data_IF_334062493006
#
_entry.id   IF_334062493006
#
_cell.length_a   1.000
_cell.length_b   1.000
_cell.length_c   1.000
_cell.angle_alpha   90.00
_cell.angle_beta   90.00
_cell.angle_gamma   90.00
#
_symmetry.space_group_name_H-M   'P 1'
#
loop_
_entity.id
_entity.type
_entity.pdbx_description
1 polymer ?
#
# COMPACT_ATOMS: atom_id res chain seq x y z
N UNK A 1 -132.37 29.11 80.22
CA UNK A 1 -133.46 30.08 79.65
C UNK A 1 -133.57 30.55 78.71
N UNK A 2 -133.24 30.59 77.66
CA UNK A 2 -133.54 31.54 76.28
C UNK A 2 -132.39 32.62 76.06
N UNK A 3 -131.96 32.97 75.06
CA UNK A 3 -132.59 32.37 73.24
C UNK A 3 -131.91 33.02 72.31
N UNK A 4 -132.02 31.87 71.54
CA UNK A 4 -131.67 32.41 70.02
C UNK A 4 -131.40 34.29 69.89
N UNK A 5 -130.86 34.75 68.40
CA UNK A 5 -131.32 35.11 67.64
C UNK A 5 -130.09 36.17 67.12
N UNK A 6 -129.33 35.94 66.20
CA UNK A 6 -129.67 36.11 64.65
C UNK A 6 -129.48 37.35 63.74
N UNK A 7 -128.49 37.40 63.24
CA UNK A 7 -128.51 38.83 61.78
C UNK A 7 -126.99 38.93 61.87
N UNK A 8 -126.08 38.22 61.17
CA UNK A 8 -125.91 38.33 59.53
C UNK A 8 -125.46 39.49 58.50
N UNK A 9 -124.56 38.93 58.08
CA UNK A 9 -124.10 40.69 56.87
C UNK A 9 -122.30 40.83 57.06
N UNK A 10 -121.46 40.09 56.35
CA UNK A 10 -121.08 39.85 55.27
C UNK A 10 -120.19 39.14 54.84
N UNK A 11 -119.93 37.77 53.93
CA UNK A 11 -118.71 37.48 53.73
C UNK A 11 -118.46 37.66 52.40
N UNK A 12 -117.67 38.77 52.28
CA UNK A 12 -117.28 39.27 50.89
C UNK A 12 -116.85 38.43 50.00
N UNK A 13 -116.92 38.07 48.49
CA UNK A 13 -116.69 37.59 47.25
C UNK A 13 -115.38 37.59 47.18
N UNK A 14 -114.81 37.10 47.61
CA UNK A 14 -112.76 37.13 47.97
C UNK A 14 -112.35 36.11 47.17
N UNK A 15 -112.80 34.63 46.50
CA UNK A 15 -112.85 33.50 46.44
C UNK A 15 -112.79 33.03 44.89
N UNK A 16 -113.96 33.36 44.57
CA UNK A 16 -114.18 32.93 43.10
C UNK A 16 -113.26 33.55 42.18
N UNK A 17 -113.37 35.03 42.37
CA UNK A 17 -112.46 35.97 41.54
C UNK A 17 -110.99 35.42 41.33
N UNK A 18 -110.41 35.26 42.12
CA UNK A 18 -109.47 34.34 42.56
C UNK A 18 -109.20 33.05 41.19
N UNK A 19 -110.14 32.22 41.75
CA UNK A 19 -110.13 30.86 41.17
C UNK A 19 -110.32 30.79 39.10
N UNK A 20 -111.29 31.82 39.35
CA UNK A 20 -111.44 31.90 37.59
C UNK A 20 -110.14 32.77 37.19
N UNK A 21 -109.64 34.22 37.98
CA UNK A 21 -108.23 34.36 37.45
C UNK A 21 -107.64 33.32 37.19
N UNK A 22 -107.11 32.42 38.17
CA UNK A 22 -106.11 31.32 38.25
C UNK A 22 -106.67 30.01 36.99
N UNK A 23 -107.66 30.15 36.77
CA UNK A 23 -108.23 29.40 35.70
C UNK A 23 -107.79 30.16 34.52
N UNK A 24 -107.71 31.27 34.41
CA UNK A 24 -107.64 31.71 32.56
C UNK A 24 -106.09 31.94 32.49
N UNK A 25 -105.36 31.84 33.51
CA UNK A 25 -103.96 32.42 33.64
C UNK A 25 -103.57 30.70 33.17
N UNK A 26 -103.81 29.47 33.97
CA UNK A 26 -103.69 28.32 33.29
C UNK A 26 -104.20 27.80 31.99
N UNK A 27 -105.43 28.51 31.74
CA UNK A 27 -105.66 28.71 29.81
C UNK A 27 -104.83 29.32 29.04
N UNK A 28 -104.37 30.15 29.66
CA UNK A 28 -103.06 31.20 28.58
C UNK A 28 -101.80 30.53 28.29
N UNK A 29 -101.24 29.96 29.83
CA UNK A 29 -100.57 29.42 29.66
C UNK A 29 -100.84 28.02 28.42
N UNK A 30 -101.16 27.18 28.71
CA UNK A 30 -101.66 25.97 27.98
C UNK A 30 -101.96 26.53 26.73
N UNK A 31 -102.24 27.41 26.16
CA UNK A 31 -102.60 28.05 24.83
C UNK A 31 -100.77 28.56 24.59
N UNK A 32 -100.06 29.56 25.33
CA UNK A 32 -98.59 29.48 25.06
C UNK A 32 -98.28 28.06 24.65
N UNK A 33 -98.08 27.22 25.26
CA UNK A 33 -97.40 26.12 25.45
C UNK A 33 -97.52 25.16 24.25
N UNK A 34 -99.52 25.36 23.91
CA UNK A 34 -99.66 24.09 22.39
C UNK A 34 -99.06 25.24 21.35
N UNK A 35 -99.04 26.75 21.48
CA UNK A 35 -98.68 27.68 20.40
C UNK A 35 -97.04 27.37 19.96
N UNK A 36 -96.37 26.95 21.07
CA UNK A 36 -94.98 26.62 21.16
C UNK A 36 -94.48 25.09 20.59
N UNK A 37 -95.41 24.23 20.87
CA UNK A 37 -95.55 22.46 20.29
C UNK A 37 -95.97 22.65 18.67
N UNK A 38 -97.07 23.70 18.40
CA UNK A 38 -97.12 23.56 16.76
C UNK A 38 -96.08 24.55 16.06
N UNK A 39 -95.13 25.14 16.78
CA UNK A 39 -94.29 26.03 16.26
C UNK A 39 -93.40 24.68 15.83
N UNK A 40 -93.07 24.22 17.09
CA UNK A 40 -91.52 23.68 16.99
C UNK A 40 -91.50 22.30 16.47
N UNK A 41 -92.80 21.74 16.55
CA UNK A 41 -93.09 20.39 15.92
C UNK A 41 -92.46 20.26 14.21
N UNK A 42 -93.18 21.26 13.55
CA UNK A 42 -92.84 21.28 12.38
C UNK A 42 -91.06 21.15 12.25
N UNK A 43 -90.78 22.38 12.61
CA UNK A 43 -88.86 22.83 12.72
C UNK A 43 -88.18 21.34 13.30
N UNK A 44 -88.86 20.41 14.19
CA UNK A 44 -87.86 19.29 14.29
C UNK A 44 -88.03 18.23 13.20
N UNK A 45 -89.13 18.07 12.99
CA UNK A 45 -89.96 17.21 11.60
C UNK A 45 -88.99 17.79 9.93
N UNK A 46 -88.49 18.81 10.14
CA UNK A 46 -87.83 18.95 8.60
C UNK A 46 -86.79 19.47 9.12
N UNK A 47 -86.06 18.99 10.01
CA UNK A 47 -84.50 18.60 9.97
C UNK A 47 -83.88 17.40 9.15
N UNK A 48 -83.47 17.74 8.41
CA UNK A 48 -83.21 16.53 7.41
C UNK A 48 -82.41 15.21 8.02
N UNK A 49 -82.55 14.36 8.20
CA UNK A 49 -82.22 12.54 9.08
C UNK A 49 -81.59 12.28 8.24
N UNK A 50 -80.50 13.03 6.89
CA UNK A 50 -79.90 12.16 6.56
C UNK A 50 -78.16 12.45 7.16
N UNK A 51 -77.93 13.30 8.20
CA UNK A 51 -77.01 13.22 9.16
C UNK A 51 -76.96 11.98 9.33
N UNK A 52 -78.22 11.46 10.39
CA UNK A 52 -77.74 10.58 11.54
C UNK A 52 -77.70 8.69 10.47
N UNK A 53 -77.61 8.95 9.47
CA UNK A 53 -77.04 7.89 7.89
C UNK A 53 -75.50 8.29 7.52
N UNK A 54 -75.33 9.05 7.71
CA UNK A 54 -73.86 9.40 6.73
C UNK A 54 -72.92 9.75 7.98
N UNK A 55 -73.01 9.30 9.45
CA UNK A 55 -72.02 8.89 10.40
C UNK A 55 -71.37 7.71 10.25
N UNK A 56 -72.62 6.33 10.47
CA UNK A 56 -71.71 5.00 10.01
C UNK A 56 -71.42 4.48 8.83
N UNK A 57 -71.66 5.05 7.64
CA UNK A 57 -70.88 5.20 6.71
C UNK A 57 -69.49 5.51 6.55
N UNK A 58 -69.21 7.26 6.80
CA UNK A 58 -67.78 7.48 7.48
C UNK A 58 -67.10 6.94 8.34
N UNK A 59 -67.25 6.37 9.01
CA UNK A 59 -67.00 5.34 10.21
C UNK A 59 -66.34 3.99 9.57
N UNK A 60 -67.08 3.65 8.58
CA UNK A 60 -66.45 2.42 7.86
C UNK A 60 -65.89 2.75 6.82
N UNK A 61 -65.60 3.47 5.90
CA UNK A 61 -64.84 4.57 5.13
C UNK A 61 -63.17 4.43 6.09
N UNK A 62 -63.38 5.44 6.99
CA UNK A 62 -62.36 5.82 7.71
C UNK A 62 -61.55 4.14 8.19
N UNK A 63 -62.22 3.12 8.50
CA UNK A 63 -61.50 1.89 8.95
C UNK A 63 -60.75 1.26 7.70
N UNK A 64 -61.51 1.09 6.64
CA UNK A 64 -61.18 0.76 5.39
C UNK A 64 -59.95 1.58 5.15
N UNK A 65 -59.91 2.69 4.73
CA UNK A 65 -58.64 3.51 5.02
C UNK A 65 -57.63 3.31 5.49
N UNK A 66 -57.79 3.49 7.05
CA UNK A 66 -56.28 2.69 8.45
C UNK A 66 -56.43 1.58 7.81
N UNK A 67 -56.79 0.43 7.71
CA UNK A 67 -55.96 -0.85 6.78
C UNK A 67 -55.60 -0.63 5.80
N UNK A 68 -55.63 0.25 4.45
CA UNK A 68 -55.12 0.05 3.54
C UNK A 68 -53.75 0.95 4.04
N UNK A 69 -54.03 2.04 4.85
CA UNK A 69 -52.77 2.47 5.09
C UNK A 69 -51.44 1.53 5.78
N UNK A 70 -52.52 0.96 6.70
CA UNK A 70 -51.61 -0.16 7.84
C UNK A 70 -50.66 -1.07 6.32
N UNK A 71 -51.45 -1.56 5.35
CA UNK A 71 -50.98 -2.77 4.51
C UNK A 71 -49.91 -1.33 3.42
N UNK A 72 -50.35 -0.72 3.10
CA UNK A 72 -49.07 0.26 2.17
C UNK A 72 -47.89 0.40 3.42
N UNK A 73 -48.41 0.59 4.38
CA UNK A 73 -47.17 1.03 5.53
C UNK A 73 -46.19 -0.81 5.75
N UNK A 74 -46.92 -1.79 5.76
CA UNK A 74 -46.20 -3.23 5.62
C UNK A 74 -45.33 -3.64 4.69
N UNK A 75 -46.28 -2.79 3.26
CA UNK A 75 -45.09 -3.12 2.03
C UNK A 75 -44.29 -2.52 1.90
N UNK A 76 -44.55 -0.96 2.18
CA UNK A 76 -42.90 -0.07 1.89
C UNK A 76 -41.43 -0.83 3.58
N UNK A 77 -42.06 -1.28 4.26
CA UNK A 77 -41.20 -1.39 5.09
C UNK A 77 -41.00 -3.05 4.66
N UNK A 78 -41.94 -3.96 4.05
CA UNK A 78 -40.92 -4.83 3.12
C UNK A 78 -39.86 -4.52 2.40
N UNK A 79 -40.45 -3.47 1.72
CA UNK A 79 -39.57 -2.99 0.03
C UNK A 79 -37.95 -2.67 0.92
N UNK A 80 -38.63 -1.77 1.84
CA UNK A 80 -37.02 -1.06 2.31
C UNK A 80 -36.03 -2.26 2.54
N UNK A 81 -36.51 -3.39 3.64
CA UNK A 81 -35.73 -4.45 3.97
C UNK A 81 -35.43 -5.14 2.88
N UNK A 82 -35.66 -5.53 1.89
CA UNK A 82 -35.10 -5.98 0.08
C UNK A 82 -34.32 -4.61 -0.30
N UNK A 83 -34.25 -3.38 -0.22
CA UNK A 83 -33.42 -2.08 -0.99
C UNK A 83 -32.01 -2.72 0.03
N UNK A 84 -32.35 -2.65 1.57
CA UNK A 84 -31.33 -2.90 2.63
C UNK A 84 -30.03 -3.85 2.02
N UNK A 85 -30.98 -5.13 1.76
CA UNK A 85 -30.58 -6.61 1.36
C UNK A 85 -29.86 -6.28 0.35
N UNK A 86 -29.82 -5.98 -0.36
CA UNK A 86 -29.49 -5.64 -2.10
C UNK A 86 -28.21 -4.74 -2.07
N UNK A 87 -28.79 -3.51 -1.16
CA UNK A 87 -27.24 -2.92 -0.92
C UNK A 87 -25.98 -3.53 -0.50
N UNK A 88 -25.84 -4.06 0.57
CA UNK A 88 -25.25 -5.04 1.66
C UNK A 88 -25.02 -5.79 0.48
N UNK A 89 -25.49 -6.57 -0.48
CA UNK A 89 -25.17 -7.54 -1.36
C UNK A 89 -24.23 -7.07 -2.60
N UNK A 90 -24.54 -5.49 -3.25
CA UNK A 90 -23.55 -4.86 -3.97
C UNK A 90 -22.35 -4.66 -2.82
N UNK A 91 -22.07 -3.85 -1.95
CA UNK A 91 -21.50 -3.58 -1.04
C UNK A 91 -20.40 -4.98 -1.31
N UNK A 92 -20.72 -5.92 -1.17
CA UNK A 92 -20.13 -7.42 -0.90
C UNK A 92 -19.22 -7.84 -2.22
N UNK A 93 -20.17 -7.33 -3.16
CA UNK A 93 -19.96 -7.61 -4.91
C UNK A 93 -18.50 -6.59 -5.24
N UNK A 94 -18.95 -5.42 -4.77
CA UNK A 94 -17.99 -4.60 -5.12
C UNK A 94 -16.77 -4.76 -4.36
N UNK A 95 -16.55 -5.30 -2.96
CA UNK A 95 -15.63 -5.53 -2.40
C UNK A 95 -14.96 -6.41 -2.98
N UNK A 96 -15.53 -7.65 -3.63
CA UNK A 96 -14.57 -8.46 -4.27
C UNK A 96 -14.08 -8.28 -5.70
N UNK A 97 -15.04 -7.19 -6.61
CA UNK A 97 -14.30 -7.20 -7.82
C UNK A 97 -12.95 -6.27 -7.06
N UNK A 98 -12.91 -5.73 -5.66
CA UNK A 98 -11.58 -4.88 -5.64
C UNK A 98 -10.51 -5.74 -5.24
N UNK A 99 -10.86 -6.82 -4.89
CA UNK A 99 -10.26 -8.04 -4.46
C UNK A 99 -9.17 -8.83 -5.38
N UNK A 100 -10.23 -8.60 -6.85
CA UNK A 100 -10.31 -9.52 -7.90
C UNK A 100 -9.33 -8.62 -8.85
N UNK A 101 -9.31 -7.07 -8.87
CA UNK A 101 -8.26 -5.94 -9.64
C UNK A 101 -6.90 -6.06 -8.93
N UNK A 102 -6.76 -6.28 -7.60
CA UNK A 102 -5.19 -6.08 -6.82
C UNK A 102 -4.97 -7.45 -7.28
N UNK A 103 -5.52 -8.74 -7.21
CA UNK A 103 -4.98 -9.69 -7.76
C UNK A 103 -4.54 -10.03 -9.10
N UNK A 104 -5.43 -9.00 -10.07
CA UNK A 104 -4.37 -9.10 -11.70
C UNK A 104 -3.55 -8.60 -11.83
N UNK A 105 -3.44 -7.22 -10.76
CA UNK A 105 -2.26 -6.42 -11.02
C UNK A 105 -1.04 -7.19 -10.08
N UNK A 106 -1.20 -8.05 -9.13
CA UNK A 106 -0.30 -8.98 -8.93
C UNK A 106 0.15 -9.83 -9.59
N UNK A 107 -0.46 -10.10 -10.17
CA UNK A 107 -0.53 -11.46 -11.21
C UNK A 107 0.42 -11.01 -12.52
N UNK A 108 -0.08 -9.66 -12.74
CA UNK A 108 1.01 -9.26 -14.29
C UNK A 108 1.89 -8.93 -13.73
N UNK A 109 2.48 -8.34 -12.48
CA UNK A 109 3.31 -8.11 -11.73
C UNK A 109 4.51 -9.59 -12.01
N UNK A 110 3.80 -10.30 -11.47
CA UNK A 110 4.56 -11.91 -11.63
C UNK A 110 4.87 -12.55 -12.64
N UNK A 111 3.83 -12.61 -13.86
CA UNK A 111 4.10 -12.44 -14.89
C UNK A 111 5.39 -11.79 -16.30
N UNK A 112 5.09 -10.38 -15.53
CA UNK A 112 6.61 -9.24 -15.58
C UNK A 112 7.54 -9.94 -15.11
N UNK A 113 7.76 -10.33 -14.09
CA UNK A 113 9.27 -10.59 -13.10
C UNK A 113 9.38 -12.24 -13.82
N UNK A 114 8.80 -13.12 -14.08
CA UNK A 114 8.83 -14.66 -15.31
C UNK A 114 9.50 -14.42 -16.24
N UNK A 115 9.12 -13.06 -17.02
CA UNK A 115 9.52 -12.99 -18.67
C UNK A 115 11.20 -12.46 -18.50
N UNK A 116 11.20 -11.43 -17.37
CA UNK A 116 12.66 -10.88 -17.18
C UNK A 116 13.64 -12.48 -16.65
N UNK A 117 13.08 -12.96 -15.60
CA UNK A 117 13.91 -13.95 -15.19
C UNK A 117 14.24 -15.36 -16.66
N UNK A 118 13.21 -15.53 -17.01
CA UNK A 118 13.65 -16.02 -18.84
C UNK A 118 14.49 -16.16 -19.72
N UNK A 119 14.26 -14.50 -19.73
CA UNK A 119 15.10 -13.64 -20.47
C UNK A 119 16.87 -13.67 -20.30
N UNK A 120 17.00 -13.60 -18.62
CA UNK A 120 18.26 -13.80 -17.80
C UNK A 120 18.75 -15.06 -17.91
N UNK A 121 18.23 -15.91 -17.67
CA UNK A 121 18.10 -17.29 -18.16
C UNK A 121 18.96 -17.67 -19.64
N UNK A 122 18.27 -17.21 -20.61
CA UNK A 122 18.39 -17.42 -21.90
C UNK A 122 19.95 -16.81 -22.55
N UNK A 123 20.14 -15.61 -21.29
CA UNK A 123 21.20 -15.13 -21.71
C UNK A 123 22.10 -15.32 -20.86
N UNK A 124 22.19 -16.06 -20.01
CA UNK A 124 23.20 -17.16 -19.00
C UNK A 124 23.54 -18.27 -19.99
N UNK A 125 22.28 -18.75 -20.41
CA UNK A 125 23.30 -20.12 -21.59
C UNK A 125 24.06 -19.57 -22.50
N UNK A 126 23.72 -18.93 -23.10
CA UNK A 126 24.66 -18.02 -23.99
C UNK A 126 25.71 -17.45 -23.51
N UNK A 127 26.05 -17.04 -22.38
CA UNK A 127 27.40 -16.93 -22.05
C UNK A 127 27.82 -18.18 -21.60
N UNK A 128 27.26 -19.09 -20.61
CA UNK A 128 27.68 -19.92 -20.86
C UNK A 128 28.28 -21.32 -22.34
N UNK A 129 27.46 -21.33 -23.24
CA UNK A 129 28.07 -21.53 -23.96
C UNK A 129 29.17 -20.90 -25.11
N UNK A 130 29.09 -19.71 -24.87
CA UNK A 130 30.46 -18.79 -25.18
C UNK A 130 31.52 -19.31 -24.34
N UNK A 131 31.56 -19.18 -23.01
CA UNK A 131 32.44 -19.33 -22.17
C UNK A 131 33.22 -20.74 -22.75
N UNK A 132 32.23 -22.20 -23.15
CA UNK A 132 32.69 -23.27 -22.81
C UNK A 132 33.69 -23.29 -24.56
N UNK A 133 33.10 -22.71 -25.34
CA UNK A 133 33.76 -22.42 -26.58
C UNK A 133 35.23 -21.83 -26.46
N UNK A 134 35.11 -21.06 -25.81
CA UNK A 134 36.46 -20.11 -25.36
C UNK A 134 37.40 -21.24 -24.34
N UNK A 135 37.07 -21.77 -23.45
CA UNK A 135 37.79 -23.27 -22.61
C UNK A 135 38.29 -24.22 -23.56
N UNK A 136 37.87 -24.56 -24.56
CA UNK A 136 37.98 -25.70 -25.70
C UNK A 136 39.47 -24.93 -26.33
N UNK A 137 39.00 -23.56 -26.90
CA UNK A 137 40.29 -23.00 -27.56
C UNK A 137 41.86 -22.97 -26.78
N UNK A 138 41.20 -22.54 -25.27
CA UNK A 138 42.67 -21.94 -24.53
C UNK A 138 43.03 -23.80 -24.30
N UNK A 139 42.48 -24.83 -24.30
CA UNK A 139 42.99 -26.24 -23.94
C UNK A 139 43.97 -26.44 -25.13
N UNK A 140 43.21 -26.11 -26.79
CA UNK A 140 43.89 -26.72 -27.74
C UNK A 140 45.05 -25.87 -27.89
N UNK A 141 45.00 -24.22 -27.38
CA UNK A 141 46.51 -23.56 -27.25
C UNK A 141 47.36 -24.04 -25.83
N UNK A 142 47.19 -24.44 -25.36
CA UNK A 142 47.76 -25.42 -23.60
C UNK A 142 48.56 -26.28 -24.23
N UNK A 143 47.63 -27.56 -25.23
CA UNK A 143 48.63 -28.32 -25.67
C UNK A 143 49.81 -28.13 -26.47
N UNK A 144 49.05 -27.31 -27.69
CA UNK A 144 50.08 -27.04 -28.93
C UNK A 144 51.60 -25.84 -27.96
N UNK A 145 51.30 -25.15 -26.78
CA UNK A 145 52.34 -25.01 -26.31
C UNK A 145 53.21 -25.57 -25.49
N UNK A 146 52.79 -26.80 -25.02
CA UNK A 146 53.55 -27.72 -24.41
C UNK A 146 54.10 -28.62 -25.45
N UNK A 147 53.77 -28.97 -26.24
CA UNK A 147 54.54 -29.16 -27.63
C UNK A 147 55.86 -28.51 -28.22
N UNK A 148 55.69 -26.90 -28.30
CA UNK A 148 56.41 -26.46 -28.71
C UNK A 148 57.52 -26.05 -27.17
N UNK A 149 57.40 -26.21 -26.13
CA UNK A 149 58.26 -25.95 -24.81
C UNK A 149 59.12 -27.19 -25.07
N UNK A 150 58.31 -28.30 -25.40
CA UNK A 150 59.25 -29.67 -25.36
C UNK A 150 60.32 -29.83 -26.71
N UNK A 151 59.76 -29.13 -27.65
CA UNK A 151 60.44 -28.70 -28.83
C UNK A 151 61.93 -27.91 -28.45
N UNK A 152 61.47 -26.98 -27.86
CA UNK A 152 62.50 -25.73 -27.44
C UNK A 152 63.73 -26.50 -26.52
N UNK A 153 63.26 -26.95 -25.70
CA UNK A 153 63.98 -27.98 -24.49
C UNK A 153 64.90 -29.10 -25.57
N UNK A 154 64.24 -29.92 -25.87
CA UNK A 154 64.97 -30.62 -26.80
C UNK A 154 66.39 -30.03 -27.83
N UNK A 155 66.12 -28.62 -28.72
CA UNK A 155 66.76 -28.12 -28.79
C UNK A 155 67.71 -27.56 -28.21
N UNK A 156 67.46 -27.37 -27.15
CA UNK A 156 68.64 -26.86 -25.74
C UNK A 156 69.70 -27.43 -25.40
N UNK A 157 69.14 -28.60 -25.32
CA UNK A 157 69.66 -30.20 -24.75
C UNK A 157 70.38 -30.40 -25.69
N UNK A 158 70.47 -30.57 -27.19
CA UNK A 158 70.99 -30.46 -28.62
C UNK A 158 71.95 -29.55 -28.48
N UNK A 159 71.56 -28.10 -28.61
CA UNK A 159 72.71 -27.18 -28.52
C UNK A 159 73.64 -27.07 -27.28
N UNK A 160 73.64 -27.93 -26.39
CA UNK A 160 73.98 -28.25 -24.67
C UNK A 160 75.41 -29.15 -25.27
N UNK A 161 75.02 -30.55 -25.99
CA UNK A 161 76.05 -31.84 -26.28
C UNK A 161 76.73 -30.77 -27.14
N UNK A 162 76.46 -29.59 -27.95
CA UNK A 162 77.43 -29.05 -29.37
C UNK A 162 78.34 -28.21 -28.40
N UNK A 163 78.26 -27.28 -27.65
CA UNK A 163 79.31 -26.41 -26.38
C UNK A 163 79.68 -27.25 -25.16
N UNK A 164 80.40 -28.26 -25.51
CA UNK A 164 81.36 -28.26 -24.57
C UNK A 164 82.95 -27.76 -25.33
N UNK A 165 83.00 -26.34 -25.69
CA UNK A 165 84.19 -25.41 -25.53
C UNK A 165 84.12 -24.34 -24.10
N UNK A 166 85.68 -24.41 -23.76
CA UNK A 166 85.41 -23.72 -22.16
C UNK A 166 86.06 -22.13 -22.67
N UNK A 167 84.43 -21.18 -22.55
CA UNK A 167 84.78 -20.08 -22.85
C UNK A 167 84.11 -19.26 -21.84
N UNK A 168 84.97 -18.69 -20.88
CA UNK A 168 84.92 -17.72 -20.49
C UNK A 168 83.91 -16.68 -20.80
N UNK A 169 83.00 -15.98 -19.79
CA UNK A 169 82.66 -14.21 -19.83
C UNK A 169 81.14 -14.29 -19.61
N UNK A 170 80.56 -12.88 -18.36
CA UNK A 170 79.73 -12.47 -18.16
C UNK A 170 78.98 -12.93 -16.85
N UNK A 171 79.10 -12.85 -16.04
CA UNK A 171 77.67 -12.62 -14.96
C UNK A 171 77.07 -11.56 -15.28
N UNK A 172 75.88 -11.93 -16.16
CA UNK A 172 74.55 -11.38 -15.53
C UNK A 172 73.93 -11.50 -14.89
N UNK A 173 73.40 -10.87 -13.92
CA UNK A 173 72.63 -11.21 -12.72
C UNK A 173 71.32 -11.30 -13.11
N UNK A 174 70.69 -12.97 -13.06
CA UNK A 174 69.43 -13.06 -13.89
C UNK A 174 68.72 -12.66 -11.73
N UNK A 175 67.49 -11.66 -12.29
CA UNK A 175 66.87 -10.99 -10.97
C UNK A 175 66.26 -11.93 -11.39
N UNK A 176 66.26 -12.44 -10.02
CA UNK A 176 64.98 -13.54 -9.50
C UNK A 176 63.15 -12.95 -9.63
N UNK A 177 62.71 -13.45 -10.12
CA UNK A 177 61.62 -13.54 -11.02
C UNK A 177 60.56 -13.98 -9.53
N UNK A 178 60.93 -13.48 -8.68
CA UNK A 178 59.90 -13.90 -7.11
C UNK A 178 58.50 -13.73 -7.43
N UNK A 179 58.02 -14.79 -7.38
CA UNK A 179 56.16 -15.54 -7.36
C UNK A 179 55.69 -15.87 -6.67
N UNK A 180 54.55 -14.88 -7.62
CA UNK A 180 53.52 -14.41 -6.46
C UNK A 180 52.36 -13.29 -7.47
N UNK A 181 50.90 -13.23 -7.52
CA UNK A 181 50.21 -12.20 -7.82
C UNK A 181 50.95 -11.17 -7.06
N UNK A 182 50.92 -9.68 -8.13
CA UNK A 182 50.90 -8.58 -7.05
C UNK A 182 49.93 -8.41 -6.31
N UNK A 183 50.31 -8.66 -4.49
CA UNK A 183 49.26 -7.92 -3.84
C UNK A 183 48.64 -6.44 -3.66
N UNK A 184 48.09 -6.00 -4.53
CA UNK A 184 47.23 -4.87 -4.05
C UNK A 184 46.26 -4.55 -3.87
N UNK A 185 46.03 -3.87 -2.27
CA UNK A 185 45.29 -3.28 -1.31
C UNK A 185 44.70 -2.20 -1.28
N UNK A 186 43.81 -1.74 -1.60
CA UNK A 186 42.71 -0.53 -2.03
C UNK A 186 42.39 0.19 -0.52
N UNK A 187 42.16 1.14 -0.05
CA UNK A 187 41.51 1.56 1.14
C UNK A 187 41.55 2.92 1.20
N UNK A 188 40.18 3.26 1.84
CA UNK A 188 40.08 4.69 2.40
C UNK A 188 40.73 4.82 3.64
N UNK A 189 41.54 6.18 3.68
CA UNK A 189 42.08 7.15 4.74
C UNK A 189 41.35 6.72 6.05
N UNK A 190 39.92 6.61 5.74
CA UNK A 190 39.32 6.17 6.93
C UNK A 190 37.80 5.92 6.00
N UNK A 191 37.05 5.07 7.20
CA UNK A 191 35.49 4.94 7.06
C UNK A 191 34.58 6.18 6.56
N UNK A 192 34.85 7.50 7.74
CA UNK A 192 34.60 8.88 7.31
C UNK A 192 34.75 9.58 6.00
N UNK A 193 35.90 9.26 5.50
CA UNK A 193 36.44 9.52 3.94
C UNK A 193 35.82 9.05 3.42
N UNK A 194 35.24 7.73 3.38
CA UNK A 194 34.46 7.19 1.86
C UNK A 194 32.99 7.37 2.04
N UNK A 195 32.71 7.35 3.70
CA UNK A 195 31.12 8.30 3.49
C UNK A 195 30.93 9.30 2.89
N UNK A 196 31.87 10.75 3.22
CA UNK A 196 31.81 11.44 2.98
C UNK A 196 31.82 11.50 1.22
N UNK A 197 32.72 10.46 0.92
CA UNK A 197 32.92 10.39 -1.36
C UNK A 197 31.78 9.85 -1.14
N UNK A 198 30.68 9.07 -0.73
CA UNK A 198 29.16 8.87 -0.95
C UNK A 198 28.41 9.62 -1.16
N UNK A 199 28.46 10.39 0.10
CA UNK A 199 27.70 11.72 0.37
C UNK A 199 27.87 12.56 -1.19
N UNK A 200 29.55 13.29 -1.84
CA UNK A 200 29.56 14.18 -2.51
C UNK A 200 29.48 13.44 -3.85
N UNK A 201 28.60 12.15 -3.81
CA UNK A 201 28.66 11.76 -5.50
C UNK A 201 30.41 11.16 -6.27
N UNK A 202 31.37 11.17 -5.32
CA UNK A 202 32.74 10.60 -5.75
C UNK A 202 32.52 9.16 -5.89
N UNK A 203 31.90 8.56 -4.83
CA UNK A 203 31.94 7.12 -4.85
C UNK A 203 30.68 7.08 -5.26
N UNK A 204 30.19 5.73 -5.59
CA UNK A 204 28.94 5.07 -5.70
C UNK A 204 28.93 3.33 -5.14
N UNK A 205 28.36 3.18 -4.47
CA UNK A 205 28.44 1.60 -3.14
C UNK A 205 27.27 1.06 -4.24
N UNK A 206 28.00 -0.23 -4.21
CA UNK A 206 26.66 -1.58 -5.26
C UNK A 206 26.81 -2.42 -3.60
N UNK A 207 25.67 -3.22 -3.60
CA UNK A 207 25.88 -4.40 -2.64
C UNK A 207 24.99 -5.58 -3.50
N UNK A 208 26.12 -6.49 -3.56
CA UNK A 208 25.74 -7.76 -4.21
C UNK A 208 25.20 -8.71 -3.54
N UNK A 209 24.26 -9.60 -3.54
CA UNK A 209 23.35 -10.59 -2.59
C UNK A 209 22.92 -11.38 -3.39
N UNK A 210 23.51 -12.75 -3.57
CA UNK A 210 23.13 -13.72 -4.47
C UNK A 210 22.82 -13.39 -6.13
N UNK A 211 22.27 -13.15 -6.61
CA UNK A 211 21.75 -12.46 -7.96
C UNK A 211 21.33 -11.34 -8.17
N UNK A 212 21.51 -10.86 -7.23
CA UNK A 212 21.00 -9.07 -6.95
C UNK A 212 21.78 -8.23 -6.70
N UNK A 213 21.77 -7.38 -7.77
CA UNK A 213 22.82 -6.23 -7.20
C UNK A 213 21.76 -4.76 -6.88
N UNK A 214 22.07 -4.04 -6.14
CA UNK A 214 21.52 -2.82 -5.52
C UNK A 214 22.94 -1.79 -5.31
N UNK A 215 22.51 -0.08 -5.24
CA UNK A 215 23.04 0.99 -5.71
C UNK A 215 22.27 1.59 -4.60
N UNK A 216 23.19 1.63 -3.83
CA UNK A 216 23.31 2.58 -2.98
C UNK A 216 23.20 3.82 -3.44
N UNK A 217 21.85 4.65 -2.84
CA UNK A 217 21.26 6.34 -3.50
C UNK A 217 21.66 6.81 -1.57
N UNK A 218 22.49 8.14 -1.98
CA UNK A 218 22.24 8.87 -0.84
C UNK A 218 21.42 10.18 -1.32
N UNK A 219 20.20 10.88 -0.65
CA UNK A 219 19.66 12.02 -0.95
C UNK A 219 19.22 12.59 0.45
N UNK A 220 19.36 13.88 0.91
CA UNK A 220 19.18 14.62 1.66
C UNK A 220 19.14 13.96 2.70
N UNK A 221 20.18 13.06 3.28
CA UNK A 221 20.92 11.84 4.89
C UNK A 221 20.47 11.20 4.96
N UNK A 222 19.11 10.53 3.77
CA UNK A 222 18.79 9.26 3.81
C UNK A 222 19.60 8.66 2.78
N UNK A 223 19.83 6.75 3.39
CA UNK A 223 20.35 6.59 2.24
C UNK A 223 19.27 5.25 2.09
N UNK A 224 19.16 5.24 0.78
CA UNK A 224 18.16 4.05 -0.27
C UNK A 224 18.61 2.77 -0.97
N UNK A 225 18.65 2.26 -1.39
CA UNK A 225 18.96 1.35 -2.31
C UNK A 225 17.78 0.60 -3.75
N UNK A 226 18.47 1.10 -4.80
CA UNK A 226 17.72 1.10 -5.94
C UNK A 226 18.26 -0.31 -6.72
N UNK A 227 17.56 -1.21 -6.74
CA UNK A 227 17.43 -2.64 -7.51
C UNK A 227 18.29 -2.21 -8.79
N UNK A 228 19.86 -2.77 -9.53
CA UNK A 228 20.18 -2.60 -10.77
C UNK A 228 19.49 -4.03 -11.63
N UNK A 229 18.92 -2.91 -12.92
CA UNK A 229 18.91 -4.32 -14.02
C UNK A 229 20.28 -5.05 -15.08
N UNK A 230 21.13 -4.32 -14.43
CA UNK A 230 22.14 -4.42 -15.53
C UNK A 230 23.65 -4.27 -14.24
N UNK A 231 24.64 -4.79 -14.64
CA UNK A 231 25.51 -4.77 -13.77
C UNK A 231 26.89 -4.53 -14.59
N UNK A 232 27.36 -3.45 -14.78
CA UNK A 232 28.44 -2.47 -15.72
C UNK A 232 29.38 -1.84 -15.11
N UNK A 233 30.29 -2.23 -15.35
CA UNK A 233 31.71 -1.00 -15.37
C UNK A 233 32.52 -1.73 -14.50
N UNK A 234 33.99 -1.52 -14.48
CA UNK A 234 35.09 -1.95 -13.90
C UNK A 234 34.66 -1.42 -11.88
N UNK A 235 34.83 -2.36 -11.23
CA UNK A 235 33.98 -2.03 -9.83
C UNK A 235 35.47 -2.72 -8.67
N UNK A 236 35.62 -2.15 -7.54
CA UNK A 236 36.03 -2.40 -6.47
C UNK A 236 35.97 -3.28 -5.64
N UNK A 237 36.17 -4.48 -5.25
CA UNK A 237 35.27 -5.42 -4.09
C UNK A 237 36.06 -4.97 -2.97
N UNK A 238 35.34 -4.12 -2.15
CA UNK A 238 35.83 -4.05 -0.75
C UNK A 238 34.92 -4.99 0.68
N UNK A 239 36.19 -5.40 1.45
CA UNK A 239 35.69 -6.25 2.68
C UNK A 239 34.75 -5.56 3.58
N UNK A 240 33.78 -6.21 3.87
CA UNK A 240 32.61 -5.75 4.76
C UNK A 240 33.23 -5.20 5.96
N UNK A 241 34.67 -5.55 6.22
CA UNK A 241 35.05 -3.91 7.67
C UNK A 241 35.29 -3.08 7.21
N UNK A 242 35.35 -2.76 6.12
CA UNK A 242 35.89 -1.81 5.82
C UNK A 242 34.83 -0.58 5.47
N UNK A 243 33.44 -1.12 5.08
CA UNK A 243 31.95 -0.27 4.65
C UNK A 243 31.82 0.36 6.15
N UNK A 244 31.47 1.48 6.03
CA UNK A 244 31.31 2.94 7.04
C UNK A 244 29.79 1.50 7.75
N UNK A 245 29.70 2.05 9.22
CA UNK A 245 28.64 1.08 9.80
C UNK A 245 27.42 1.69 9.40
N UNK A 246 26.86 3.18 9.49
CA UNK A 246 25.82 3.92 8.39
C UNK A 246 25.17 2.86 7.48
N UNK A 247 25.88 2.90 6.44
CA UNK A 247 26.20 2.16 5.10
C UNK A 247 25.58 0.60 5.63
N UNK A 248 26.30 -0.04 6.96
CA UNK A 248 25.75 -1.52 6.96
C UNK A 248 24.24 -1.66 7.68
N UNK A 249 23.98 -0.78 8.03
CA UNK A 249 23.09 -0.02 9.31
C UNK A 249 21.68 0.34 7.76
N UNK A 250 22.42 0.69 6.78
CA UNK A 250 20.96 1.39 5.94
C UNK A 250 20.86 0.20 5.17
N UNK A 251 21.77 -1.39 4.90
CA UNK A 251 21.91 -2.32 4.34
C UNK A 251 21.00 -3.21 4.56
N UNK A 252 21.27 -3.29 6.08
CA UNK A 252 20.42 -4.17 6.99
C UNK A 252 18.60 -3.88 7.29
N UNK A 253 18.33 -2.72 7.05
CA UNK A 253 17.19 -1.75 7.19
C UNK A 253 16.48 -2.09 6.21
N UNK A 254 17.17 -1.83 4.77
CA UNK A 254 16.06 -1.82 3.55
C UNK A 254 16.23 -3.00 2.59
N UNK A 255 17.21 -3.76 2.80
CA UNK A 255 17.72 -5.28 2.31
C UNK A 255 17.72 -6.78 3.11
N UNK A 256 17.49 -6.35 4.35
CA UNK A 256 17.59 -7.66 5.71
C UNK A 256 16.80 -8.82 5.21
N UNK A 257 15.97 -8.70 4.33
CA UNK A 257 14.94 -9.82 3.70
C UNK A 257 15.44 -10.78 2.66
N UNK A 258 16.27 -10.19 2.47
CA UNK A 258 16.97 -10.43 1.23
C UNK A 258 18.23 -10.74 1.06
N UNK A 259 18.93 -10.11 2.23
CA UNK A 259 20.06 -10.11 2.66
C UNK A 259 20.87 -11.44 3.50
N UNK A 260 21.44 -12.24 1.73
CA UNK A 260 22.81 -13.44 2.37
C UNK A 260 23.88 -13.23 3.12
N UNK A 261 24.22 -13.73 4.00
CA UNK A 261 25.53 -14.17 4.64
C UNK A 261 26.48 -13.72 3.73
N UNK A 262 26.88 -13.85 2.21
CA UNK A 262 27.32 -14.21 0.98
C UNK A 262 27.52 -12.48 0.50
N UNK A 263 26.72 -11.71 1.18
CA UNK A 263 26.59 -10.51 0.31
C UNK A 263 28.03 -9.81 0.47
N UNK A 264 28.32 -8.73 -0.55
CA UNK A 264 30.09 -8.02 -0.73
C UNK A 264 29.16 -6.89 -1.58
N UNK A 265 30.05 -5.86 -0.91
CA UNK A 265 29.97 -4.37 -1.42
C UNK A 265 31.47 -4.44 -2.66
N UNK A 266 30.61 -3.66 -3.32
CA UNK A 266 31.69 -3.00 -5.01
C UNK A 266 31.16 -1.77 -4.84
N UNK A 267 32.72 -1.04 -5.27
CA UNK A 267 32.54 0.64 -5.13
C UNK A 267 33.15 1.09 -6.67
N UNK A 268 32.59 1.81 -7.16
CA UNK A 268 32.69 2.76 -8.48
C UNK A 268 33.76 3.91 -8.12
N UNK A 269 34.54 4.17 -8.30
CA UNK A 269 34.94 5.67 -7.76
C UNK A 269 34.56 6.45 -9.16
N UNK A 270 34.92 7.53 -9.07
CA UNK A 270 34.67 8.69 -9.83
C UNK A 270 36.10 8.86 -10.98
N UNK A 271 35.62 9.23 -12.07
CA UNK A 271 36.53 9.00 -13.44
C UNK A 271 38.29 10.13 -12.77
N UNK A 272 37.92 10.80 -12.00
CA UNK A 272 39.16 11.72 -10.94
C UNK A 272 39.67 10.76 -10.35
N UNK A 273 39.56 10.06 -9.46
CA UNK A 273 40.26 9.10 -8.45
C UNK A 273 41.06 8.04 -9.23
N UNK A 274 40.03 7.45 -9.96
CA UNK A 274 40.18 6.08 -11.02
C UNK A 274 41.40 6.70 -11.71
N UNK A 275 41.39 7.54 -12.38
CA UNK A 275 42.69 8.35 -13.30
C UNK A 275 44.24 8.22 -12.00
N UNK A 276 43.68 8.64 -10.82
CA UNK A 276 44.55 8.98 -10.15
C UNK A 276 46.02 7.63 -9.57
N UNK A 277 44.23 6.37 -9.04
CA UNK A 277 44.74 5.28 -8.76
C UNK A 277 45.17 4.66 -9.88
N UNK A 278 44.81 4.63 -11.37
CA UNK A 278 45.56 4.05 -12.42
C UNK A 278 47.16 4.29 -12.47
N UNK A 279 47.37 5.86 -12.29
CA UNK A 279 48.31 6.38 -12.52
C UNK A 279 49.19 5.49 -11.26
N UNK A 280 48.58 5.88 -10.29
CA UNK A 280 49.66 5.12 -9.10
C UNK A 280 49.59 3.55 -8.93
N UNK A 281 48.78 2.52 -9.46
CA UNK A 281 49.49 1.60 -9.83
C UNK A 281 50.38 1.45 -11.09
N UNK A 282 50.40 1.83 -12.05
CA UNK A 282 51.29 1.70 -13.16
C UNK A 282 52.69 2.04 -12.15
N UNK A 283 52.71 2.97 -11.92
CA UNK A 283 54.04 3.55 -10.95
C UNK A 283 54.55 2.30 -9.77
N UNK A 284 53.39 1.65 -9.19
CA UNK A 284 54.05 0.67 -7.57
C UNK A 284 52.80 -0.85 -8.46
N UNK A 285 54.27 -1.57 -8.46
CA UNK A 285 53.44 -2.85 -8.74
C UNK A 285 52.90 -3.64 -7.79
N UNK A 286 52.67 -2.81 -6.46
CA UNK A 286 52.53 -4.12 -5.64
C UNK A 286 52.42 -2.93 -4.13
N UNK A 287 51.44 -3.39 -3.11
CA UNK A 287 51.40 -2.06 -2.16
C UNK A 287 49.89 -1.81 -1.07
N UNK A 288 50.00 -1.12 -0.67
CA UNK A 288 48.81 -0.39 0.16
C UNK A 288 48.44 0.68 -0.87
N UNK A 289 47.31 0.93 -1.24
CA UNK A 289 46.56 2.53 -2.04
C UNK A 289 45.88 2.96 -1.19
N UNK A 290 46.30 4.41 -0.73
CA UNK A 290 45.30 5.03 0.71
C UNK A 290 44.56 5.92 -0.53
N UNK A 291 43.23 5.81 -0.42
CA UNK A 291 42.13 7.14 -1.11
C UNK A 291 42.46 8.09 0.21
N UNK A 292 43.39 9.55 -0.13
CA UNK A 292 42.43 10.24 1.12
C UNK A 292 41.62 11.23 0.98
N UNK A 293 41.27 11.61 2.05
CA UNK A 293 39.99 12.87 1.84
C UNK A 293 39.98 14.06 0.50
N UNK A 294 41.46 14.35 -0.23
CA UNK A 294 41.75 14.96 -0.91
C UNK A 294 40.76 14.50 -2.51
N UNK A 295 40.94 13.38 -2.67
CA UNK A 295 41.08 12.39 -3.53
C UNK A 295 42.38 11.86 -3.86
N UNK A 296 43.28 12.09 -3.27
CA UNK A 296 44.94 11.77 -3.71
C UNK A 296 45.18 10.41 -3.18
N UNK A 297 46.28 9.51 -3.90
CA UNK A 297 46.75 8.25 -3.50
C UNK A 297 47.95 8.41 -2.96
N UNK A 298 47.87 7.76 -2.02
CA UNK A 298 48.84 7.11 -1.40
C UNK A 298 49.98 6.09 -1.49
N UNK A 299 50.77 5.87 -1.36
CA UNK A 299 51.04 4.30 -1.55
C UNK A 299 52.13 3.81 -0.82
N UNK A 300 51.23 3.10 0.17
CA UNK A 300 52.63 2.60 1.04
C UNK A 300 52.84 0.70 0.80
N UNK A 301 54.39 1.20 0.59
CA UNK A 301 55.16 -0.76 0.29
C UNK A 301 54.32 -1.46 1.33
N UNK A 302 54.23 -2.81 0.73
CA UNK A 302 53.94 -3.97 1.93
C UNK A 302 55.27 -4.17 2.09
N UNK A 303 55.67 -4.96 3.49
CA UNK A 303 56.64 -5.34 4.11
C UNK A 303 56.96 -6.98 3.27
#
# INVERSE_FOLDING_TARGET
>A
MSLFDDDNIDAVDGNSDDEALQTDVMRFLAIIAFSLLVIFIPIVQSLPREATQAVPVLIEENRILKRRLARIGAEIGGQLRVIDSLNEALRQKNKKIQELLDMEKTLKNRQSKSNRLQAALSQKKIEAQQLKAKMKVLERNNVAGRKRLRAIQKKLETSRIFSQAPERIRKKTEKKSRKGPPRVDIVFASQQTLLEFVESSKVRIFLFTGDYGFQLQYRNGNMTYRRLDRISGSRYTMPNSRIPEAIRRASMQYLGNILRDDHRYELKLSPSIQKNLSDSLNRHLSGKFVITRTGRIEHEPLP
#
